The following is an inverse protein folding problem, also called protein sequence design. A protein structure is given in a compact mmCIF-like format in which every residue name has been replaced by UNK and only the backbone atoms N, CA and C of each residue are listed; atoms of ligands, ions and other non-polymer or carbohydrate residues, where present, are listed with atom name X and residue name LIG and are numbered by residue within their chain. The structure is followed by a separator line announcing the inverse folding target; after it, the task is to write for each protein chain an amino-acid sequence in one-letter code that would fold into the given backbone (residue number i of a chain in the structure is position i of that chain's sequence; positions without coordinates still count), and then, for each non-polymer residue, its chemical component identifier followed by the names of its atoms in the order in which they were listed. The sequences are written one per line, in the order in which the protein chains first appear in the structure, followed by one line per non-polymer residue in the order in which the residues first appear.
data_IF_791506649486
#
_entry.id   IF_791506649486
#
_cell.length_a   1.000
_cell.length_b   1.000
_cell.length_c   1.000
_cell.angle_alpha   90.00
_cell.angle_beta   90.00
_cell.angle_gamma   90.00
#
_symmetry.space_group_name_H-M   'P 1'
#
loop_
_entity.id
_entity.type
_entity.pdbx_description
1 polymer ?
#
# COMPACT_ATOMS: atom_id res chain seq x y z
N UNK A 1 -62.43 -50.22 25.11
CA UNK A 1 -61.83 -48.94 24.42
C UNK A 1 -60.90 -49.12 25.13
N UNK A 2 -59.50 -49.24 23.96
CA UNK A 2 -58.36 -49.13 24.29
C UNK A 2 -57.87 -48.06 24.09
N UNK A 3 -56.92 -47.24 25.10
CA UNK A 3 -56.70 -45.76 24.80
C UNK A 3 -54.90 -46.00 24.50
N UNK A 4 -54.23 -46.06 23.25
CA UNK A 4 -53.29 -46.08 22.90
C UNK A 4 -52.12 -44.74 23.55
N UNK A 5 -51.49 -45.50 24.55
CA UNK A 5 -50.62 -44.71 24.99
C UNK A 5 -49.53 -44.07 23.77
N UNK A 6 -49.00 -43.07 23.18
CA UNK A 6 -48.27 -42.71 22.60
C UNK A 6 -47.02 -42.59 23.14
N UNK A 7 -45.97 -42.91 23.01
CA UNK A 7 -45.09 -43.64 23.57
C UNK A 7 -43.67 -42.31 22.58
N UNK A 8 -43.65 -40.92 23.48
CA UNK A 8 -42.64 -40.12 22.67
C UNK A 8 -41.54 -40.45 22.97
N UNK A 9 -40.88 -41.12 21.64
CA UNK A 9 -39.21 -41.43 21.96
C UNK A 9 -38.22 -40.36 22.58
N UNK A 10 -37.41 -40.22 23.54
CA UNK A 10 -36.66 -39.32 23.72
C UNK A 10 -35.43 -39.25 22.34
N UNK A 11 -35.05 -37.54 21.98
CA UNK A 11 -34.73 -37.32 21.08
C UNK A 11 -32.99 -37.55 21.72
N UNK A 12 -32.51 -37.97 21.39
CA UNK A 12 -30.95 -38.02 21.87
C UNK A 12 -30.30 -36.55 21.99
N UNK A 13 -29.93 -36.79 23.45
CA UNK A 13 -29.02 -35.51 23.73
C UNK A 13 -28.06 -35.08 22.83
N UNK A 14 -27.24 -36.21 22.79
CA UNK A 14 -25.82 -36.41 21.71
C UNK A 14 -26.58 -35.44 20.38
N UNK A 15 -27.17 -35.89 19.88
CA UNK A 15 -27.30 -35.32 18.72
C UNK A 15 -28.27 -33.37 18.71
N UNK A 16 -28.60 -33.12 19.90
CA UNK A 16 -28.69 -31.68 20.44
C UNK A 16 -27.42 -31.22 20.74
N UNK A 17 -26.69 -31.60 21.36
CA UNK A 17 -25.15 -31.09 21.34
C UNK A 17 -24.49 -31.07 20.06
N UNK A 18 -24.55 -32.05 19.51
CA UNK A 18 -23.77 -32.42 17.99
C UNK A 18 -24.17 -30.72 17.11
N UNK A 19 -25.23 -30.41 16.96
CA UNK A 19 -25.79 -29.57 16.06
C UNK A 19 -25.58 -28.38 16.77
N UNK A 20 -25.40 -28.40 18.37
CA UNK A 20 -25.36 -26.76 18.95
C UNK A 20 -23.67 -26.79 18.66
N UNK A 21 -22.83 -27.98 18.77
CA UNK A 21 -21.38 -27.59 18.47
C UNK A 21 -21.15 -27.14 16.58
N UNK A 22 -21.87 -27.88 16.13
CA UNK A 22 -21.77 -27.10 14.67
C UNK A 22 -22.51 -26.03 14.20
N UNK A 23 -23.70 -25.50 14.58
CA UNK A 23 -24.30 -23.92 14.89
C UNK A 23 -23.02 -22.85 15.01
N UNK A 24 -22.38 -23.48 16.61
CA UNK A 24 -21.48 -22.51 17.28
C UNK A 24 -19.83 -21.95 16.40
N UNK A 25 -19.99 -23.48 16.16
CA UNK A 25 -18.58 -23.57 15.24
C UNK A 25 -19.03 -22.62 13.89
N UNK A 26 -20.25 -23.06 12.87
CA UNK A 26 -20.30 -21.77 11.90
C UNK A 26 -20.58 -20.48 12.60
N UNK A 27 -21.24 -20.12 13.54
CA UNK A 27 -21.38 -18.83 13.93
C UNK A 27 -19.96 -18.44 14.36
N UNK A 28 -18.81 -19.13 14.64
CA UNK A 28 -17.36 -18.44 15.06
C UNK A 28 -17.08 -18.19 13.75
N UNK A 29 -17.41 -18.89 12.53
CA UNK A 29 -16.31 -19.03 11.07
C UNK A 29 -17.08 -18.00 10.33
N UNK A 30 -18.60 -17.58 10.67
CA UNK A 30 -19.26 -16.36 10.61
C UNK A 30 -18.80 -15.27 10.94
N UNK A 31 -18.47 -15.24 12.50
CA UNK A 31 -18.09 -13.85 12.92
C UNK A 31 -16.66 -13.56 12.78
N UNK A 32 -15.85 -14.57 12.26
CA UNK A 32 -14.35 -14.49 11.76
C UNK A 32 -14.34 -14.10 10.44
N UNK A 33 -15.34 -14.24 9.48
CA UNK A 33 -15.73 -13.39 8.11
C UNK A 33 -15.68 -12.48 8.16
N UNK A 34 -16.66 -11.74 9.19
CA UNK A 34 -17.11 -10.10 9.54
C UNK A 34 -16.28 -9.55 10.58
N UNK A 35 -15.20 -9.74 10.94
CA UNK A 35 -13.82 -9.19 11.48
C UNK A 35 -13.53 -8.13 10.67
N UNK A 36 -14.37 -6.93 11.03
CA UNK A 36 -13.91 -5.71 10.50
C UNK A 36 -12.13 -5.12 10.63
N UNK A 37 -11.67 -4.97 9.46
CA UNK A 37 -10.59 -4.76 9.69
C UNK A 37 -10.35 -3.70 10.68
N UNK A 38 -9.64 -3.50 11.99
CA UNK A 38 -9.47 -2.30 12.34
C UNK A 38 -8.53 -1.14 11.81
N UNK A 39 -9.20 -0.12 11.87
CA UNK A 39 -8.58 0.62 10.70
C UNK A 39 -7.46 1.44 11.90
N UNK A 40 -6.28 1.14 10.88
CA UNK A 40 -4.91 2.02 11.68
C UNK A 40 -4.76 3.33 11.81
N UNK A 41 -4.31 3.86 12.79
CA UNK A 41 -4.04 5.54 12.69
C UNK A 41 -2.99 5.62 11.76
N UNK A 42 -3.64 6.73 11.21
CA UNK A 42 -3.13 7.24 9.65
C UNK A 42 -2.36 8.65 9.76
N UNK A 43 -1.54 8.58 9.49
CA UNK A 43 -0.67 9.52 9.35
C UNK A 43 -0.43 9.89 8.00
N UNK A 44 -1.61 11.17 7.79
CA UNK A 44 -2.01 10.92 6.13
C UNK A 44 -2.52 9.92 5.33
N UNK A 45 -1.69 9.09 4.47
CA UNK A 45 -2.27 7.96 3.95
C UNK A 45 -1.65 6.63 3.98
N UNK A 46 -0.48 6.33 5.47
CA UNK A 46 0.42 6.21 5.78
C UNK A 46 -0.21 5.14 7.10
N UNK A 47 -0.28 4.18 7.32
CA UNK A 47 -0.72 3.21 8.76
C UNK A 47 0.28 3.09 9.03
N UNK A 48 0.40 3.44 10.50
CA UNK A 48 1.25 3.15 11.70
C UNK A 48 0.04 2.09 12.05
N UNK A 49 1.32 0.12 12.43
CA UNK A 49 1.02 -0.54 13.13
C UNK A 49 1.66 -0.41 14.40
N UNK A 50 0.02 -0.24 15.79
CA UNK A 50 0.30 0.04 16.78
C UNK A 50 1.55 0.90 17.73
N UNK A 51 1.43 1.75 18.80
CA UNK A 51 1.89 2.92 19.23
C UNK A 51 3.24 2.83 19.90
N UNK A 52 4.02 1.69 19.70
CA UNK A 52 5.64 1.36 19.41
C UNK A 52 6.69 2.22 18.81
N UNK A 53 6.19 2.53 17.80
CA UNK A 53 7.32 3.22 16.70
C UNK A 53 7.03 4.73 16.81
N UNK A 54 7.29 5.73 18.03
CA UNK A 54 6.78 6.93 17.86
C UNK A 54 8.65 7.46 16.85
N UNK A 55 9.13 6.92 17.34
CA UNK A 55 10.50 7.23 16.22
C UNK A 55 11.31 6.25 15.10
N UNK A 56 10.48 5.76 13.78
CA UNK A 56 11.10 4.92 13.29
C UNK A 56 12.10 5.85 12.66
N UNK A 57 13.75 5.42 12.66
CA UNK A 57 14.60 5.66 11.93
C UNK A 57 14.01 4.97 10.45
N UNK A 58 14.08 5.72 9.26
CA UNK A 58 14.06 5.26 7.96
C UNK A 58 14.17 3.73 8.27
N UNK A 59 13.42 2.93 7.78
CA UNK A 59 12.91 1.53 8.42
C UNK A 59 14.05 0.46 6.91
N UNK A 60 14.51 1.52 6.22
CA UNK A 60 15.13 1.31 4.77
C UNK A 60 16.27 1.23 4.98
N UNK A 61 17.24 1.92 6.30
CA UNK A 61 18.53 2.32 5.93
C UNK A 61 18.83 1.11 6.80
N UNK A 62 18.81 0.05 7.48
CA UNK A 62 19.26 -1.38 7.72
C UNK A 62 18.83 -2.67 6.90
N UNK A 63 19.67 -3.22 6.82
CA UNK A 63 19.77 -4.52 6.26
C UNK A 63 18.33 -5.57 6.72
N UNK A 64 18.32 -5.26 7.80
CA UNK A 64 17.43 -6.25 8.68
C UNK A 64 16.03 -5.47 8.94
N UNK A 65 15.80 -4.02 8.15
CA UNK A 65 14.36 -3.02 8.04
C UNK A 65 13.22 -3.63 7.68
N UNK A 66 12.55 -2.98 7.22
CA UNK A 66 11.06 -2.89 6.80
C UNK A 66 11.45 -3.29 4.59
N UNK A 67 12.56 -3.10 4.47
CA UNK A 67 12.35 -4.26 3.01
C UNK A 67 11.74 -5.69 2.54
N UNK A 68 11.31 -5.54 1.72
CA UNK A 68 11.13 -6.79 1.06
C UNK A 68 12.06 -7.75 1.01
N UNK A 69 12.38 -9.02 1.08
CA UNK A 69 13.87 -9.53 0.77
C UNK A 69 13.79 -10.31 -1.07
N UNK A 70 15.50 -9.94 -0.89
CA UNK A 70 15.83 -9.88 -2.90
C UNK A 70 16.40 -11.28 -2.66
N UNK A 71 15.77 -11.79 -3.35
CA UNK A 71 16.09 -13.57 -3.79
C UNK A 71 16.98 -13.28 -5.13
N UNK A 72 17.84 -13.49 -5.09
CA UNK A 72 19.11 -13.60 -6.59
C UNK A 72 19.00 -12.42 -7.34
N UNK A 73 18.18 -12.07 -8.34
CA UNK A 73 18.14 -10.63 -9.26
C UNK A 73 16.69 -10.27 -8.70
N UNK A 74 15.91 -10.67 -8.28
CA UNK A 74 14.26 -10.25 -7.94
C UNK A 74 14.02 -10.40 -6.17
N UNK A 75 13.09 -9.56 -6.18
CA UNK A 75 11.98 -9.33 -5.02
C UNK A 75 11.27 -9.61 -5.19
N UNK A 76 10.73 -10.57 -4.56
CA UNK A 76 9.12 -11.50 -4.44
C UNK A 76 7.90 -10.78 -3.41
N UNK A 77 7.31 -10.02 -4.17
CA UNK A 77 6.35 -9.56 -3.22
C UNK A 77 4.98 -10.41 -3.30
N UNK A 78 4.74 -11.17 -2.54
CA UNK A 78 3.65 -12.18 -2.58
C UNK A 78 1.74 -11.43 -2.08
N UNK A 79 1.12 -11.29 -3.10
CA UNK A 79 0.27 -10.74 -2.67
C UNK A 79 -1.17 -10.87 -3.00
N UNK A 80 -2.45 -10.77 -2.10
CA UNK A 80 -3.73 -11.30 -2.24
C UNK A 80 -4.66 -9.82 -2.91
N UNK A 81 -5.69 -9.82 -3.94
CA UNK A 81 -6.48 -9.08 -3.83
C UNK A 81 -7.85 -10.07 -3.59
N UNK A 82 -8.58 -9.09 -2.38
CA UNK A 82 -10.23 -9.68 -2.18
C UNK A 82 -11.31 -10.27 -3.41
N UNK A 83 -11.62 -11.51 -3.65
CA UNK A 83 -12.40 -11.46 -4.48
C UNK A 83 -13.69 -10.25 -5.14
N UNK A 84 -13.94 -9.82 -4.07
CA UNK A 84 -15.05 -8.67 -4.30
C UNK A 84 -14.33 -7.55 -5.01
N UNK A 85 -13.33 -7.64 -5.39
CA UNK A 85 -12.57 -6.53 -5.44
C UNK A 85 -13.22 -6.33 -6.86
N UNK A 86 -13.91 -5.44 -7.76
CA UNK A 86 -14.15 -5.60 -9.16
C UNK A 86 -13.16 -4.43 -10.17
N UNK A 87 -12.23 -3.58 -9.43
CA UNK A 87 -11.42 -2.89 -9.86
C UNK A 87 -9.53 -3.89 -10.07
N UNK A 88 -10.14 -5.17 -10.21
CA UNK A 88 -8.68 -6.03 -10.00
C UNK A 88 -7.58 -5.22 -11.30
N UNK A 89 -8.49 -5.18 -12.18
CA UNK A 89 -7.94 -4.58 -13.40
C UNK A 89 -6.39 -3.23 -12.82
N UNK A 90 -7.28 -2.59 -11.97
CA UNK A 90 -6.41 -1.75 -11.49
C UNK A 90 -5.05 -1.79 -11.07
N UNK A 91 -5.50 -2.96 -9.63
CA UNK A 91 -4.45 -3.31 -8.95
C UNK A 91 -3.22 -4.16 -9.85
N UNK A 92 -3.40 -4.60 -10.83
CA UNK A 92 -2.71 -5.52 -11.36
C UNK A 92 -2.17 -5.28 -12.56
N UNK A 93 -2.31 -3.83 -13.12
CA UNK A 93 -1.84 -2.96 -13.90
C UNK A 93 -0.68 -2.32 -13.38
N UNK A 94 -1.09 -1.76 -11.76
CA UNK A 94 -0.48 -0.86 -11.32
C UNK A 94 0.94 -1.59 -10.95
N UNK A 95 0.71 -2.78 -10.46
CA UNK A 95 1.62 -4.26 -9.99
C UNK A 95 2.57 -4.69 -11.33
N UNK A 96 2.00 -4.69 -12.32
CA UNK A 96 3.02 -4.73 -13.70
C UNK A 96 4.08 -3.60 -14.00
N UNK A 97 3.83 -2.19 -13.78
CA UNK A 97 4.67 -1.04 -13.96
C UNK A 97 5.99 -1.28 -13.05
N UNK A 98 6.02 -1.93 -12.10
CA UNK A 98 6.92 -2.44 -11.27
C UNK A 98 7.73 -3.84 -12.14
N UNK A 99 7.03 -4.71 -12.36
CA UNK A 99 7.35 -5.61 -12.88
C UNK A 99 8.52 -5.71 -14.02
N UNK A 100 7.68 -4.13 -14.98
CA UNK A 100 8.74 -4.25 -16.16
C UNK A 100 9.70 -3.27 -15.85
N UNK A 101 9.71 -2.11 -15.09
CA UNK A 101 10.94 -0.75 -14.85
C UNK A 101 11.72 -1.29 -13.81
N UNK A 102 11.46 -2.52 -13.09
CA UNK A 102 11.75 -2.64 -11.35
C UNK A 102 12.23 -4.18 -11.53
N UNK A 103 13.24 -4.67 -10.46
CA UNK A 103 13.56 -5.97 -10.02
C UNK A 103 12.53 -6.54 -9.05
N UNK A 104 11.21 -5.78 -8.41
CA UNK A 104 10.60 -5.94 -8.17
C UNK A 104 9.16 -7.10 -8.63
N UNK A 105 8.96 -8.13 -8.05
CA UNK A 105 7.73 -9.76 -8.89
C UNK A 105 6.96 -9.48 -8.11
N UNK A 106 5.62 -8.62 -8.40
CA UNK A 106 4.82 -9.61 -7.87
C UNK A 106 4.40 -10.46 -8.08
N UNK A 107 3.68 -11.72 -6.98
CA UNK A 107 3.31 -13.03 -7.31
C UNK A 107 2.16 -13.40 -6.55
N UNK A 108 1.49 -13.93 -7.02
CA UNK A 108 0.09 -14.81 -6.01
C UNK A 108 0.76 -15.50 -4.52
N UNK A 109 -0.03 -15.05 -3.95
CA UNK A 109 -0.09 -15.26 -2.08
C UNK A 109 -0.10 -16.62 -2.47
N UNK A 110 0.42 -17.47 -1.37
CA UNK A 110 0.48 -19.02 -1.19
C UNK A 110 -0.01 -18.85 0.03
N UNK A 111 -0.48 -19.63 0.80
CA UNK A 111 -0.95 -20.42 2.00
C UNK A 111 0.23 -20.46 3.11
N UNK A 112 1.03 -21.28 2.49
CA UNK A 112 2.17 -21.59 3.46
C UNK A 112 3.14 -19.86 3.50
N UNK A 113 3.06 -18.90 2.76
CA UNK A 113 3.76 -17.46 3.25
C UNK A 113 2.69 -16.79 3.67
N UNK A 114 3.72 -16.55 4.97
CA UNK A 114 3.01 -15.41 6.01
C UNK A 114 3.26 -13.98 5.51
N UNK A 115 3.91 -13.31 4.87
CA UNK A 115 4.34 -12.36 4.70
C UNK A 115 3.78 -11.77 3.31
N UNK A 116 2.96 -10.72 3.38
CA UNK A 116 1.94 -10.47 1.56
C UNK A 116 1.33 -9.08 1.80
N UNK A 117 0.76 -8.69 1.13
CA UNK A 117 0.48 -7.28 0.60
C UNK A 117 -1.41 -8.36 0.23
N UNK A 118 -2.42 -7.87 1.30
CA UNK A 118 -3.73 -8.20 1.23
C UNK A 118 -4.19 -6.92 0.06
N UNK A 119 -4.72 -6.43 -0.78
CA UNK A 119 -5.31 -5.38 -1.20
C UNK A 119 -7.03 -5.08 -1.18
N UNK A 120 -7.33 -4.70 -0.58
CA UNK A 120 -8.89 -4.54 0.10
C UNK A 120 -9.71 -3.13 -0.07
N UNK A 121 -10.98 -3.32 -0.06
CA UNK A 121 -11.78 -2.36 0.01
C UNK A 121 -12.90 -2.36 0.93
N UNK A 122 -12.92 -0.84 1.55
CA UNK A 122 -14.41 -0.70 2.59
C UNK A 122 -14.48 0.25 2.40
N UNK A 123 -15.66 1.01 2.37
CA UNK A 123 -16.42 2.32 2.87
C UNK A 123 -15.67 2.92 3.84
N UNK A 124 -15.54 4.33 3.21
CA UNK A 124 -14.87 5.49 4.28
C UNK A 124 -13.47 5.35 4.86
N UNK A 125 -12.89 3.93 3.80
CA UNK A 125 -11.80 4.09 4.72
C UNK A 125 -10.61 4.66 3.88
N UNK A 126 -10.57 4.94 2.66
CA UNK A 126 -9.87 5.87 2.01
C UNK A 126 -8.57 4.81 1.17
N UNK A 127 -7.85 5.50 0.60
CA UNK A 127 -6.23 4.67 0.10
C UNK A 127 -5.32 4.72 1.54
N UNK A 128 -4.49 3.92 1.57
CA UNK A 128 -3.11 4.03 2.53
C UNK A 128 -2.93 2.72 2.26
N UNK A 129 -1.73 3.04 2.84
CA UNK A 129 -0.61 1.63 3.11
C UNK A 129 -0.12 1.98 4.16
N UNK A 130 0.83 0.49 4.90
CA UNK A 130 1.86 0.73 5.50
C UNK A 130 3.16 0.84 4.93
N UNK A 131 4.17 1.56 5.87
CA UNK A 131 5.33 2.05 5.31
C UNK A 131 6.56 0.83 5.38
N UNK A 132 7.25 0.29 4.30
CA UNK A 132 7.80 -1.00 4.12
C UNK A 132 7.22 -2.13 4.12
N UNK A 133 7.72 -3.93 4.41
CA UNK A 133 7.11 -4.59 4.83
C UNK A 133 6.65 -5.05 6.12
N UNK A 134 5.51 -5.24 6.07
CA UNK A 134 5.18 -5.35 7.81
C UNK A 134 5.52 -7.10 8.61
N UNK A 135 5.39 -7.24 9.64
CA UNK A 135 5.56 -8.68 10.01
C UNK A 135 4.23 -9.50 9.74
N UNK A 136 4.01 -10.29 8.73
CA UNK A 136 2.46 -10.89 8.69
C UNK A 136 1.89 -10.75 7.42
N UNK A 137 0.74 -10.78 7.58
CA UNK A 137 -0.30 -9.54 6.63
C UNK A 137 -0.45 -8.07 7.03
N UNK A 138 -0.15 -7.87 5.46
CA UNK A 138 -0.16 -5.60 5.50
C UNK A 138 -1.03 -5.41 4.43
N UNK A 139 -2.08 -4.82 4.98
CA UNK A 139 -2.77 -3.99 4.37
C UNK A 139 -2.72 -3.14 3.28
N UNK A 140 -3.33 -2.92 2.34
CA UNK A 140 -3.25 -1.55 1.14
C UNK A 140 -5.23 -1.85 1.10
N UNK A 141 -5.04 -0.34 1.78
CA UNK A 141 -6.72 0.19 1.81
C UNK A 141 -6.46 0.54 0.46
N UNK A 142 -7.65 0.32 -0.72
CA UNK A 142 -8.21 1.14 -2.08
C UNK A 142 -9.65 1.50 -2.02
N UNK A 143 -9.92 2.55 -1.66
CA UNK A 143 -11.67 2.60 -1.79
C UNK A 143 -12.28 3.22 -2.96
N UNK A 144 -12.95 1.94 -3.59
CA UNK A 144 -13.96 2.45 -4.43
C UNK A 144 -14.96 2.78 -4.44
N UNK A 145 -14.51 3.87 -6.00
CA UNK A 145 -15.74 4.99 -6.05
C UNK A 145 -14.86 6.59 -5.38
N UNK A 146 -13.66 6.28 -4.88
CA UNK A 146 -12.79 7.38 -3.85
C UNK A 146 -12.00 7.47 -4.73
N UNK A 147 -10.77 6.77 -4.69
CA UNK A 147 -9.09 6.98 -4.93
C UNK A 147 -8.55 5.48 -5.36
N UNK A 148 -9.45 4.69 -6.27
CA UNK A 148 -8.87 3.71 -6.57
C UNK A 148 -8.56 4.47 -8.31
N UNK A 149 -7.13 4.59 -8.70
CA UNK A 149 -6.64 5.11 -9.61
C UNK A 149 -5.14 3.96 -10.07
N UNK A 150 -5.03 4.55 -11.10
CA UNK A 150 -3.38 3.79 -11.77
C UNK A 150 -2.23 4.19 -10.57
N UNK A 151 -2.32 5.65 -10.32
CA UNK A 151 -1.61 6.57 -9.82
C UNK A 151 -1.25 6.53 -8.37
N UNK A 152 -2.72 6.48 -7.90
CA UNK A 152 -2.78 5.76 -6.51
C UNK A 152 -2.19 4.32 -6.27
N UNK A 153 -2.69 3.44 -6.95
CA UNK A 153 -2.12 2.15 -6.82
C UNK A 153 -0.36 1.80 -6.74
N UNK A 154 0.05 2.67 -7.59
CA UNK A 154 1.74 2.90 -7.40
C UNK A 154 1.97 3.70 -6.30
N UNK A 155 1.06 4.41 -6.15
CA UNK A 155 1.67 5.40 -5.04
C UNK A 155 1.36 4.69 -3.35
N UNK A 156 0.45 3.84 -3.68
CA UNK A 156 0.35 3.02 -1.91
C UNK A 156 1.47 1.20 -1.47
N UNK A 157 1.87 1.38 -3.44
CA UNK A 157 2.82 0.38 -3.32
C UNK A 157 4.12 0.69 -2.94
N UNK A 158 4.45 1.87 -3.10
CA UNK A 158 5.93 3.04 -2.97
C UNK A 158 5.73 2.65 -1.65
N UNK A 159 4.77 3.03 -1.08
CA UNK A 159 4.66 3.10 0.65
C UNK A 159 5.52 1.81 0.95
N UNK A 160 4.24 0.72 0.89
CA UNK A 160 4.90 -0.65 1.03
C UNK A 160 5.82 -1.48 0.51
N UNK A 161 6.42 -0.20 -0.27
CA UNK A 161 8.36 -0.71 -0.77
C UNK A 161 9.25 0.35 0.22
N UNK A 162 8.41 0.81 0.97
CA UNK A 162 9.48 1.67 2.01
C UNK A 162 9.90 3.25 1.21
N UNK A 163 8.82 4.06 0.68
CA UNK A 163 9.01 5.27 0.05
C UNK A 163 7.76 6.11 1.15
N UNK A 164 8.71 7.07 2.02
CA UNK A 164 7.91 8.57 2.35
C UNK A 164 7.13 9.39 1.15
N UNK A 165 6.30 10.27 1.73
CA UNK A 165 6.15 11.23 0.68
C UNK A 165 7.04 12.16 0.16
N UNK A 166 7.62 12.59 -1.07
CA UNK A 166 7.75 13.60 -1.38
C UNK A 166 8.83 15.07 -0.61
N UNK A 167 7.18 15.78 -0.39
CA UNK A 167 7.47 17.28 0.30
C UNK A 167 7.92 16.86 2.02
N UNK A 168 7.90 15.67 2.56
CA UNK A 168 8.94 15.60 3.41
C UNK A 168 9.97 15.25 3.55
N UNK A 169 10.63 14.49 2.71
CA UNK A 169 12.42 14.69 2.29
C UNK A 169 13.43 15.96 3.32
N UNK A 170 13.95 14.96 3.27
CA UNK A 170 15.13 15.67 4.62
C UNK A 170 16.02 16.96 3.82
N UNK A 171 15.70 17.62 2.50
CA UNK A 171 16.11 18.36 2.03
C UNK A 171 14.98 19.11 0.63
N UNK A 172 13.70 19.25 1.03
CA UNK A 172 12.60 19.49 1.05
C UNK A 172 12.63 21.26 1.13
N UNK A 173 13.10 21.54 1.68
CA UNK A 173 13.09 22.60 2.07
C UNK A 173 13.85 23.83 0.97
N UNK A 174 14.99 23.38 0.31
CA UNK A 174 15.54 24.06 -0.72
C UNK A 174 14.67 23.99 -2.47
N UNK A 175 13.71 23.24 -2.49
CA UNK A 175 12.92 23.20 -3.46
C UNK A 175 11.28 23.63 -3.25
N UNK A 176 10.58 23.18 -1.84
CA UNK A 176 9.50 24.17 -1.20
C UNK A 176 9.19 24.93 -0.38
N UNK A 177 8.32 25.54 -0.19
CA UNK A 177 7.86 26.14 1.13
C UNK A 177 6.36 25.12 1.76
N UNK A 178 6.30 25.60 2.86
CA UNK A 178 5.44 24.97 3.98
C UNK A 178 4.78 26.00 4.51
N UNK A 179 3.56 26.13 4.43
CA UNK A 179 2.80 27.30 4.40
C UNK A 179 1.70 26.65 5.64
N UNK A 180 2.36 26.40 6.72
CA UNK A 180 1.57 25.89 8.48
C UNK A 180 0.27 26.38 8.58
N UNK A 181 0.32 27.63 8.49
CA UNK A 181 -0.63 28.54 8.52
C UNK A 181 -1.99 28.30 7.87
N UNK A 182 -1.95 27.43 6.26
CA UNK A 182 -3.06 27.33 5.94
C UNK A 182 -3.41 26.30 5.81
N UNK A 183 -2.61 24.98 7.00
CA UNK A 183 -2.83 23.37 7.36
C UNK A 183 -3.57 23.15 8.55
N UNK A 184 -4.60 22.37 8.22
CA UNK A 184 -5.53 22.19 9.12
C UNK A 184 -4.79 21.70 10.70
N UNK A 185 -4.53 22.22 11.76
CA UNK A 185 -3.82 21.99 12.76
C UNK A 185 -3.53 20.87 13.22
N UNK A 186 -4.27 19.52 13.12
CA UNK A 186 -4.50 18.26 13.68
C UNK A 186 -3.59 17.56 12.23
N UNK A 187 -2.93 18.04 11.17
CA UNK A 187 -2.71 17.25 10.00
C UNK A 187 -1.50 18.02 9.47
N UNK A 188 -1.10 18.68 10.74
CA UNK A 188 0.80 20.00 10.50
C UNK A 188 1.58 18.73 10.24
N UNK A 189 1.24 17.44 10.92
CA UNK A 189 2.47 16.63 11.42
C UNK A 189 2.52 16.04 10.18
N UNK A 190 1.89 15.68 8.78
CA UNK A 190 2.35 15.25 7.96
C UNK A 190 3.33 15.97 6.65
N UNK A 191 3.87 17.65 7.32
CA UNK A 191 4.65 17.72 6.67
C UNK A 191 5.46 18.46 7.35
N UNK A 192 5.82 17.27 8.55
CA UNK A 192 6.89 17.57 9.25
C UNK A 192 8.41 16.59 8.36
N UNK A 193 9.79 17.32 8.29
CA UNK A 193 10.27 17.04 7.44
C UNK A 193 10.72 15.17 8.22
N UNK A 194 11.33 14.35 7.21
CA UNK A 194 12.10 12.74 8.22
C UNK A 194 13.28 12.76 7.64
N UNK A 195 14.08 12.33 8.11
CA UNK A 195 15.12 11.86 8.32
C UNK A 195 15.63 10.88 7.01
N UNK A 196 15.69 11.12 5.48
CA UNK A 196 15.20 10.20 4.54
C UNK A 196 16.77 10.13 3.92
N UNK A 197 16.69 9.05 3.45
CA UNK A 197 18.02 8.62 2.13
C UNK A 197 17.34 9.23 0.78
N UNK A 198 17.67 9.87 0.67
CA UNK A 198 17.40 10.64 -0.70
C UNK A 198 18.27 10.17 -2.13
N UNK A 199 18.68 9.02 -1.86
CA UNK A 199 19.10 7.83 -2.72
C UNK A 199 19.86 8.50 -3.61
N UNK A 200 20.61 9.47 -3.33
CA UNK A 200 21.48 10.43 -4.48
C UNK A 200 20.70 10.61 -5.98
N UNK A 201 19.20 11.19 -5.28
CA UNK A 201 18.10 11.42 -6.28
C UNK A 201 17.78 12.92 -5.97
N UNK A 202 17.70 14.04 -7.58
CA UNK A 202 16.90 15.11 -6.96
C UNK A 202 15.86 15.28 -6.66
N UNK A 203 14.87 16.37 -5.89
CA UNK A 203 13.86 16.36 -5.63
C UNK A 203 12.86 16.33 -6.85
N UNK A 204 11.85 15.70 -6.74
CA UNK A 204 10.96 15.59 -7.88
C UNK A 204 9.45 15.53 -8.07
N UNK A 205 9.45 17.02 -8.46
CA UNK A 205 8.24 17.73 -8.43
C UNK A 205 7.27 16.41 -9.64
N UNK A 206 7.32 15.75 -9.88
CA UNK A 206 6.60 14.82 -10.66
C UNK A 206 6.37 13.68 -10.80
N UNK A 207 6.99 13.19 -9.24
CA UNK A 207 6.76 12.35 -8.12
C UNK A 207 5.36 12.02 -8.21
N UNK A 208 5.08 10.56 -8.30
CA UNK A 208 3.63 9.89 -7.68
C UNK A 208 3.31 10.13 -6.25
N UNK A 209 4.51 10.46 -5.39
CA UNK A 209 4.75 10.53 -3.86
C UNK A 209 4.22 11.69 -3.60
N UNK A 210 4.14 13.52 -4.39
CA UNK A 210 4.37 14.33 -3.52
C UNK A 210 2.88 14.73 -3.89
N UNK A 211 2.39 15.25 -2.40
CA UNK A 211 1.05 15.90 -2.40
C UNK A 211 1.15 17.13 -3.18
N UNK A 212 -0.49 17.07 -3.27
CA UNK A 212 -0.92 18.43 -3.86
C UNK A 212 -0.73 19.69 -3.26
N UNK A 213 -0.72 21.08 -4.33
CA UNK A 213 -0.64 22.16 -3.66
C UNK A 213 -1.49 22.53 -2.46
N UNK A 214 -2.46 21.67 -2.17
CA UNK A 214 -3.56 22.09 -1.28
C UNK A 214 -3.50 21.49 -0.21
N UNK A 215 -3.05 19.90 -0.40
CA UNK A 215 -3.23 18.90 0.83
C UNK A 215 -3.94 19.27 1.97
N UNK A 216 -4.65 18.98 2.90
CA UNK A 216 -4.55 19.53 4.00
C UNK A 216 -5.21 20.59 4.37
N UNK A 217 -5.37 21.81 3.30
CA UNK A 217 -5.96 23.01 3.59
C UNK A 217 -6.80 23.06 4.04
N UNK A 218 -7.17 24.32 5.11
CA UNK A 218 -8.27 25.17 6.01
C UNK A 218 -9.11 25.76 5.75
N UNK A 219 -8.83 26.72 4.93
CA UNK A 219 -9.18 27.95 4.04
C UNK A 219 -9.28 27.85 2.93
N UNK A 220 -9.09 26.80 2.04
CA UNK A 220 -8.81 26.64 0.36
C UNK A 220 -7.62 27.46 -0.44
N UNK A 221 -6.75 27.82 0.60
CA UNK A 221 -5.30 28.47 0.23
C UNK A 221 -4.14 27.44 -0.08
N UNK A 222 -2.97 27.45 -1.02
CA UNK A 222 -1.76 26.49 -0.91
C UNK A 222 -1.63 26.44 0.43
N UNK A 223 -0.81 25.04 0.76
CA UNK A 223 -0.37 24.08 1.95
C UNK A 223 1.13 23.89 1.43
N UNK A 224 1.45 24.31 0.53
CA UNK A 224 2.87 24.00 -0.52
C UNK A 224 2.96 24.55 -1.63
N UNK A 225 4.05 25.21 -1.78
CA UNK A 225 4.55 26.46 -2.72
C UNK A 225 5.97 25.79 -3.34
N UNK A 226 5.90 25.76 -4.29
CA UNK A 226 7.41 25.79 -4.91
C UNK A 226 8.09 26.43 -5.09
N UNK A 227 9.28 26.73 -4.87
CA UNK A 227 10.26 27.64 -5.42
C UNK A 227 11.01 27.76 -6.65
N UNK A 228 11.18 28.96 -7.15
CA UNK A 228 12.04 28.83 -8.43
C UNK A 228 11.02 29.83 -9.53
N UNK A 229 11.80 30.02 -9.96
CA UNK A 229 11.11 31.35 -11.41
C UNK A 229 11.47 30.62 -12.67
N UNK A 230 10.49 30.06 -13.56
CA UNK A 230 8.80 29.98 -13.17
C UNK A 230 8.88 28.74 -12.07
N UNK A 231 8.18 28.59 -11.06
CA UNK A 231 7.55 28.10 -10.25
C UNK A 231 7.41 26.56 -10.88
N UNK A 232 7.63 25.29 -10.90
CA UNK A 232 7.78 24.06 -11.75
C UNK A 232 5.65 23.36 -10.84
N UNK A 233 4.81 22.88 -11.78
CA UNK A 233 3.79 22.40 -11.19
C UNK A 233 3.91 21.04 -10.30
N UNK A 234 3.47 20.37 -9.57
CA UNK A 234 3.37 19.57 -9.13
C UNK A 234 2.20 18.86 -8.30
N UNK A 235 1.82 17.60 -7.54
CA UNK A 235 0.93 16.99 -6.99
C UNK A 235 -0.12 16.11 -8.07
N UNK A 236 -0.03 16.41 -9.22
CA UNK A 236 -1.13 16.08 -10.72
C UNK A 236 -0.60 14.42 -11.06
N UNK A 237 0.51 13.89 -10.25
CA UNK A 237 1.09 12.52 -11.20
C UNK A 237 -0.03 11.91 -11.32
N UNK A 238 -0.05 11.70 -12.96
CA UNK A 238 -1.04 10.42 -13.33
C UNK A 238 -0.44 8.71 -13.02
N UNK A 239 1.25 8.51 -13.17
CA UNK A 239 2.12 7.10 -12.79
C UNK A 239 3.17 7.90 -12.23
N UNK A 240 4.11 7.27 -12.08
CA UNK A 240 5.38 6.86 -11.12
C UNK A 240 6.23 7.68 -12.57
N UNK A 241 7.23 8.56 -11.95
CA UNK A 241 8.19 9.28 -12.57
C UNK A 241 9.20 8.45 -12.69
N UNK A 242 10.28 8.75 -14.02
CA UNK A 242 11.52 8.80 -13.98
C UNK A 242 12.25 7.93 -12.77
N UNK A 243 12.04 9.02 -11.62
CA UNK A 243 13.17 8.97 -10.65
C UNK A 243 12.34 8.12 -9.46
N UNK A 244 11.26 8.34 -9.33
CA UNK A 244 10.68 7.13 -8.67
C UNK A 244 10.90 5.72 -8.84
N UNK A 245 10.66 5.46 -10.20
CA UNK A 245 11.57 3.85 -10.66
C UNK A 245 13.27 3.86 -10.29
N UNK A 246 13.77 4.97 -10.69
CA UNK A 246 15.33 4.75 -10.21
C UNK A 246 15.32 4.84 -8.74
N UNK A 247 14.61 5.81 -7.98
CA UNK A 247 14.31 5.52 -6.42
C UNK A 247 14.42 3.76 -5.82
N UNK A 248 13.01 3.39 -6.37
CA UNK A 248 12.99 1.71 -6.37
C UNK A 248 14.29 0.92 -6.74
N UNK A 249 14.85 1.16 -7.75
CA UNK A 249 16.24 0.10 -8.53
C UNK A 249 17.21 0.63 -7.38
N UNK A 250 17.43 1.54 -7.44
CA UNK A 250 18.81 2.07 -6.07
C UNK A 250 18.40 1.57 -4.58
N UNK A 251 17.48 1.95 -4.27
CA UNK A 251 16.81 0.91 -2.57
C UNK A 251 17.16 -0.74 -3.18
N UNK A 252 16.79 -1.30 -3.95
CA UNK A 252 16.53 -2.54 -4.01
C UNK A 252 17.86 -3.20 -4.60
N UNK A 253 18.74 -2.22 -5.24
CA UNK A 253 19.78 -2.62 -5.70
C UNK A 253 19.46 -3.39 -7.12
N UNK A 254 18.37 -2.87 -8.27
CA UNK A 254 18.11 -3.71 -8.89
C UNK A 254 19.33 -4.05 -10.02
N UNK A 255 19.88 -4.99 -10.43
CA UNK A 255 20.63 -5.06 -11.69
C UNK A 255 20.00 -4.42 -13.00
N UNK A 256 20.93 -3.53 -13.13
CA UNK A 256 20.19 -2.71 -14.91
C UNK A 256 19.24 -4.00 -15.69
N UNK A 257 18.07 -3.91 -15.84
CA UNK A 257 17.34 -4.39 -17.03
C UNK A 257 17.97 -4.38 -18.36
N UNK A 258 18.98 -5.53 -18.69
CA UNK A 258 19.34 -5.45 -20.25
C UNK A 258 18.12 -4.50 -20.80
N UNK A 259 18.32 -3.68 -21.44
CA UNK A 259 17.39 -3.30 -22.68
C UNK A 259 17.80 -4.19 -23.66
N UNK A 260 17.30 -5.07 -24.05
CA UNK A 260 17.29 -5.71 -25.03
C UNK A 260 16.39 -4.51 -26.57
N UNK A 261 18.05 -3.68 -26.83
CA UNK A 261 17.25 -2.75 -27.88
C UNK A 261 16.89 -3.95 -28.83
N UNK A 262 15.84 -3.50 -29.25
CA UNK A 262 14.66 -3.61 -30.81
C UNK A 262 15.47 -3.89 -31.58
N UNK A 263 16.76 -3.72 -32.16
CA UNK A 263 17.68 -3.80 -33.35
C UNK A 263 17.94 -4.93 -34.05
N UNK A 264 17.51 -5.90 -33.81
CA UNK A 264 17.91 -7.04 -34.33
C UNK A 264 17.11 -7.80 -34.84
N UNK A 265 16.01 -7.50 -35.81
CA UNK A 265 14.85 -8.46 -36.44
C UNK A 265 14.69 -7.55 -38.14
N UNK A 266 15.67 -7.09 -38.68
CA UNK A 266 15.10 -6.95 -40.20
C UNK A 266 16.68 -7.18 -41.04
N UNK A 267 16.45 -8.77 -40.74
CA UNK A 267 17.66 -8.87 -41.99
C UNK A 267 18.31 -10.42 -42.16
N UNK A 268 16.89 -11.27 -42.87
CA UNK A 268 17.13 -12.66 -43.13
C UNK A 268 16.07 -12.82 -43.73
N UNK A 269 15.61 -12.18 -45.26
CA UNK A 269 14.44 -12.89 -46.04
C UNK A 269 15.69 -11.75 -47.22
N UNK A 270 15.97 -12.27 -48.03
CA UNK A 270 16.52 -12.19 -49.35
C UNK A 270 17.07 -13.57 -49.83
#
# INVERSE_FOLDING_TARGET
MNIGTLILCPWDLSLRNLFLFFYLFLLSKILFLFAEIEMPVLHGDIAVADTTYKNAEPCTATEKGCKWPKEGRYVYVPYYISPDYKEQNIIIRGMRSFNQTTCIRFIPWNPSVRNYISFFTQPNSGCWSYLGRQKGVQHISLERGGCVRYSTVQHEILHALGFNHEQVRSDRDRYVRILFNNIKRKQQYNFQKKRTNNLETPYDFSSVMHYNKYAFSKNGLPTIEAKGDPAPAFGNARQMSTNDIIRVNKLYRCSKLKTYSTFYLLCEYV
#
